data_IF_193348948913
#
_entry.id   IF_193348948913
#
_cell.length_a   1.000
_cell.length_b   1.000
_cell.length_c   1.000
_cell.angle_alpha   90.00
_cell.angle_beta   90.00
_cell.angle_gamma   90.00
#
_symmetry.space_group_name_H-M   'P 1'
#
loop_
_entity.id
_entity.type
_entity.pdbx_description
1 polymer ?
2 non-polymer ?
3 non-polymer ?
4 water ?
#
# COMPACT_ATOMS: atom_id res chain seq x y z
N UNK A 2 2.20 -6.32 -14.28
CA UNK A 2 0.84 -6.24 -13.76
C UNK A 2 0.45 -4.79 -13.70
N UNK A 3 -0.85 -4.57 -13.47
CA UNK A 3 -1.45 -3.23 -13.38
C UNK A 3 -0.86 -2.51 -12.19
N UNK A 4 -0.21 -1.44 -12.52
CA UNK A 4 0.47 -0.62 -11.54
C UNK A 4 -0.18 0.75 -11.36
N UNK A 5 -0.30 1.17 -10.12
CA UNK A 5 -0.87 2.47 -9.84
C UNK A 5 0.22 3.29 -9.14
N UNK A 6 0.34 4.55 -9.52
CA UNK A 6 1.36 5.34 -8.89
C UNK A 6 0.75 6.49 -8.16
N UNK A 7 1.41 6.86 -7.07
CA UNK A 7 0.98 8.01 -6.28
C UNK A 7 2.18 8.68 -5.68
N UNK A 8 2.01 9.95 -5.40
CA UNK A 8 3.06 10.75 -4.81
C UNK A 8 2.78 11.06 -3.37
N UNK A 9 3.88 11.26 -2.63
CA UNK A 9 3.80 11.56 -1.23
C UNK A 9 4.93 12.53 -0.78
N UNK A 10 4.55 13.72 -0.26
CA UNK A 10 5.57 14.67 0.16
C UNK A 10 5.92 14.39 1.60
N UNK A 11 7.18 14.47 1.92
CA UNK A 11 7.61 14.16 3.28
C UNK A 11 7.62 15.47 4.04
N UNK A 12 7.08 15.41 5.25
CA UNK A 12 6.96 16.58 6.09
C UNK A 12 7.97 16.59 7.22
N UNK A 13 8.21 17.77 7.80
CA UNK A 13 9.15 17.90 8.88
C UNK A 13 8.83 16.94 10.03
N UNK A 14 7.55 16.87 10.37
CA UNK A 14 7.11 16.02 11.47
C UNK A 14 7.23 14.52 11.17
N UNK A 15 7.40 14.19 9.89
CA UNK A 15 7.55 12.78 9.52
C UNK A 15 8.98 12.30 9.75
N UNK A 16 9.86 13.22 10.15
CA UNK A 16 11.30 12.91 10.40
C UNK A 16 11.63 12.83 11.87
N UNK A 17 12.68 12.07 12.14
CA UNK A 17 13.15 11.86 13.51
C UNK A 17 14.28 12.82 13.88
N UNK A 18 14.80 12.63 15.10
CA UNK A 18 15.89 13.48 15.54
C UNK A 18 17.12 13.36 14.64
N UNK A 19 17.25 12.24 13.94
CA UNK A 19 18.36 11.99 13.03
C UNK A 19 18.15 12.71 11.68
N UNK A 20 17.03 13.45 11.55
CA UNK A 20 16.69 14.24 10.36
C UNK A 20 16.18 13.51 9.11
N UNK A 21 15.82 12.26 9.24
CA UNK A 21 15.32 11.50 8.11
C UNK A 21 13.96 10.91 8.42
N UNK A 22 13.27 10.41 7.43
CA UNK A 22 11.95 9.82 7.67
C UNK A 22 11.98 8.75 8.74
N UNK A 23 11.12 8.88 9.75
CA UNK A 23 11.02 7.89 10.81
C UNK A 23 10.27 6.73 10.15
N UNK A 24 10.87 5.55 10.14
CA UNK A 24 10.28 4.40 9.43
C UNK A 24 8.79 4.03 9.47
N UNK A 25 8.15 4.17 10.63
CA UNK A 25 6.75 3.81 10.64
C UNK A 25 5.95 4.64 9.65
N UNK A 26 6.45 5.83 9.33
CA UNK A 26 5.79 6.70 8.35
C UNK A 26 5.71 6.04 6.98
N UNK A 27 6.76 5.29 6.58
CA UNK A 27 6.68 4.60 5.30
C UNK A 27 5.48 3.64 5.31
N UNK A 28 5.26 2.93 6.42
CA UNK A 28 4.13 2.02 6.45
C UNK A 28 2.80 2.78 6.33
N UNK A 29 2.72 4.01 6.90
CA UNK A 29 1.49 4.79 6.77
C UNK A 29 1.30 5.04 5.28
N UNK A 30 2.38 5.41 4.61
CA UNK A 30 2.26 5.70 3.19
C UNK A 30 1.94 4.45 2.34
N UNK A 31 2.55 3.31 2.73
CA UNK A 31 2.30 2.05 2.03
C UNK A 31 0.82 1.70 2.17
N UNK A 32 0.26 1.91 3.38
CA UNK A 32 -1.16 1.62 3.60
C UNK A 32 -2.06 2.51 2.74
N UNK A 33 -1.67 3.79 2.58
CA UNK A 33 -2.49 4.68 1.76
C UNK A 33 -2.35 4.25 0.30
N UNK A 34 -1.12 3.87 -0.09
CA UNK A 34 -0.93 3.46 -1.50
C UNK A 34 -1.70 2.16 -1.78
N UNK A 35 -1.77 1.26 -0.79
CA UNK A 35 -2.50 -0.01 -0.96
C UNK A 35 -3.99 0.23 -1.28
N UNK A 36 -4.58 1.14 -0.50
CA UNK A 36 -5.99 1.44 -0.65
C UNK A 36 -6.22 2.24 -1.91
N UNK A 37 -5.28 3.16 -2.19
CA UNK A 37 -5.36 3.98 -3.39
C UNK A 37 -5.41 3.10 -4.64
N UNK A 38 -4.64 1.99 -4.58
CA UNK A 38 -4.60 1.05 -5.71
C UNK A 38 -6.00 0.52 -5.96
N UNK A 39 -6.64 0.02 -4.90
CA UNK A 39 -7.97 -0.51 -5.09
C UNK A 39 -8.98 0.56 -5.53
N UNK A 40 -8.91 1.79 -4.93
CA UNK A 40 -9.85 2.85 -5.32
C UNK A 40 -9.68 3.20 -6.80
N UNK A 41 -8.42 3.30 -7.21
CA UNK A 41 -8.15 3.64 -8.58
C UNK A 41 -8.57 2.53 -9.49
N UNK A 42 -8.53 1.30 -8.99
CA UNK A 42 -8.93 0.17 -9.81
C UNK A 42 -10.46 0.06 -9.93
N UNK A 43 -11.18 0.88 -9.16
CA UNK A 43 -12.65 0.86 -9.25
C UNK A 43 -13.42 0.21 -8.11
N UNK A 44 -12.75 -0.25 -7.05
CA UNK A 44 -13.53 -0.82 -5.98
C UNK A 44 -14.14 0.33 -5.21
N UNK A 45 -15.24 0.06 -4.57
CA UNK A 45 -15.86 1.10 -3.78
C UNK A 45 -15.08 1.28 -2.46
N UNK A 46 -15.31 2.36 -1.75
CA UNK A 46 -14.65 2.56 -0.47
C UNK A 46 -15.13 1.51 0.53
N UNK A 47 -14.28 1.17 1.49
CA UNK A 47 -14.68 0.16 2.44
C UNK A 47 -16.01 0.51 3.16
N UNK A 48 -16.28 1.81 3.41
CA UNK A 48 -17.51 2.24 4.08
C UNK A 48 -18.72 1.68 3.36
N UNK A 49 -18.61 1.58 2.05
CA UNK A 49 -19.69 1.06 1.26
C UNK A 49 -19.64 -0.48 1.17
N UNK A 50 -18.43 -1.04 0.95
CA UNK A 50 -18.36 -2.48 0.83
C UNK A 50 -18.82 -3.17 2.11
N UNK A 51 -18.57 -2.55 3.26
CA UNK A 51 -18.99 -3.22 4.50
C UNK A 51 -20.49 -3.37 4.57
N UNK A 52 -21.20 -2.35 4.10
CA UNK A 52 -22.68 -2.37 4.09
C UNK A 52 -23.18 -3.37 3.08
N UNK A 53 -22.61 -3.33 1.89
CA UNK A 53 -23.01 -4.20 0.81
C UNK A 53 -22.76 -5.70 0.95
N UNK A 54 -21.52 -6.01 1.31
CA UNK A 54 -21.07 -7.36 1.36
C UNK A 54 -20.27 -7.77 2.58
N UNK A 55 -20.15 -6.86 3.53
CA UNK A 55 -19.46 -7.17 4.77
C UNK A 55 -17.95 -6.95 4.77
N UNK A 56 -17.39 -6.54 3.63
CA UNK A 56 -15.94 -6.34 3.51
C UNK A 56 -15.48 -5.11 4.22
N UNK A 57 -14.60 -5.29 5.22
CA UNK A 57 -14.15 -4.12 6.00
C UNK A 57 -12.89 -3.47 5.46
N UNK A 58 -12.23 -4.18 4.58
CA UNK A 58 -10.99 -3.66 4.05
C UNK A 58 -10.05 -4.84 3.78
N UNK A 59 -8.73 -4.53 3.70
CA UNK A 59 -7.71 -5.54 3.42
C UNK A 59 -6.58 -5.51 4.46
N UNK A 60 -6.85 -6.06 5.63
CA UNK A 60 -5.84 -6.09 6.68
C UNK A 60 -4.61 -6.87 6.22
N UNK A 61 -3.46 -6.48 6.79
CA UNK A 61 -2.16 -7.09 6.49
C UNK A 61 -1.86 -8.27 7.38
N UNK A 62 -1.31 -9.33 6.76
CA UNK A 62 -0.93 -10.55 7.48
C UNK A 62 0.58 -10.75 7.50
N UNK A 63 1.27 -10.16 6.55
CA UNK A 63 2.71 -10.32 6.53
C UNK A 63 3.39 -9.22 5.74
N UNK A 64 4.63 -8.93 6.03
CA UNK A 64 5.30 -7.90 5.24
C UNK A 64 6.81 -8.14 5.14
N UNK A 65 7.39 -7.83 4.00
CA UNK A 65 8.83 -7.95 3.83
C UNK A 65 9.22 -6.63 3.23
N UNK A 66 9.98 -5.85 3.97
CA UNK A 66 10.40 -4.55 3.54
C UNK A 66 11.92 -4.35 3.61
N UNK A 67 12.41 -3.52 2.71
CA UNK A 67 13.82 -3.16 2.68
C UNK A 67 13.94 -1.66 2.50
N UNK A 68 14.87 -1.04 3.23
CA UNK A 68 15.11 0.42 3.19
C UNK A 68 16.47 0.63 2.58
N UNK A 69 16.44 1.15 1.36
CA UNK A 69 17.63 1.32 0.55
C UNK A 69 18.47 2.57 0.73
N UNK A 70 17.77 3.71 0.86
CA UNK A 70 18.44 4.97 1.09
C UNK A 70 17.49 5.86 1.89
N UNK A 71 18.02 6.92 2.45
CA UNK A 71 17.21 7.79 3.28
C UNK A 71 16.44 8.79 2.50
N UNK A 72 15.47 9.39 3.19
CA UNK A 72 14.70 10.44 2.58
C UNK A 72 14.44 11.46 3.69
N UNK A 73 14.09 12.70 3.33
CA UNK A 73 13.83 13.72 4.36
C UNK A 73 12.73 14.67 3.92
N UNK A 74 12.34 15.59 4.81
CA UNK A 74 11.29 16.53 4.48
C UNK A 74 11.59 17.33 3.23
N UNK A 75 10.54 17.53 2.46
CA UNK A 75 10.55 18.23 1.18
C UNK A 75 10.82 17.28 0.04
N UNK A 76 11.33 16.10 0.35
CA UNK A 76 11.51 15.14 -0.72
C UNK A 76 10.10 14.67 -1.15
N UNK A 77 9.93 14.50 -2.46
CA UNK A 77 8.68 14.04 -2.99
C UNK A 77 8.90 12.58 -3.40
N UNK A 78 8.20 11.67 -2.73
CA UNK A 78 8.33 10.28 -3.05
C UNK A 78 7.31 9.85 -4.09
N UNK A 79 7.72 8.87 -4.91
CA UNK A 79 6.84 8.32 -5.88
C UNK A 79 6.66 6.86 -5.48
N UNK A 80 5.40 6.47 -5.26
CA UNK A 80 5.12 5.09 -4.89
C UNK A 80 4.42 4.33 -6.05
N UNK A 81 4.95 3.17 -6.43
CA UNK A 81 4.36 2.34 -7.49
C UNK A 81 3.87 1.06 -6.84
N UNK A 82 2.57 0.80 -7.00
CA UNK A 82 1.93 -0.35 -6.39
C UNK A 82 1.25 -1.27 -7.42
N UNK A 83 1.46 -2.57 -7.22
CA UNK A 83 0.83 -3.57 -8.07
C UNK A 83 0.57 -4.83 -7.26
N UNK A 84 -0.25 -5.70 -7.82
CA UNK A 84 -0.52 -6.94 -7.20
C UNK A 84 0.44 -7.91 -7.90
N UNK A 85 1.32 -8.51 -7.12
CA UNK A 85 2.34 -9.43 -7.58
C UNK A 85 1.75 -10.82 -7.77
N UNK A 86 0.83 -11.25 -6.88
CA UNK A 86 0.25 -12.58 -6.99
C UNK A 86 -1.07 -12.71 -6.25
N UNK A 87 -2.01 -13.41 -6.89
CA UNK A 87 -3.34 -13.69 -6.30
C UNK A 87 -3.23 -15.15 -5.86
N UNK A 88 -3.53 -15.38 -4.59
CA UNK A 88 -3.46 -16.67 -4.01
C UNK A 88 -4.85 -17.16 -3.85
N UNK A 89 -5.25 -17.57 -2.66
CA UNK A 89 -6.62 -18.03 -2.53
C UNK A 89 -7.33 -16.95 -1.75
N UNK A 90 -7.03 -16.88 -0.45
CA UNK A 90 -7.64 -15.84 0.37
C UNK A 90 -6.69 -14.64 0.49
N UNK A 91 -5.44 -14.81 0.08
CA UNK A 91 -4.49 -13.71 0.21
C UNK A 91 -3.97 -13.22 -1.10
N UNK A 92 -3.26 -12.09 -1.06
CA UNK A 92 -2.65 -11.57 -2.27
C UNK A 92 -1.37 -10.83 -1.83
N UNK A 93 -0.44 -10.75 -2.74
CA UNK A 93 0.82 -10.10 -2.47
C UNK A 93 0.76 -8.79 -3.19
N UNK A 94 0.89 -7.71 -2.42
CA UNK A 94 0.86 -6.37 -2.98
C UNK A 94 2.28 -5.76 -2.83
N UNK A 95 2.87 -5.42 -3.96
CA UNK A 95 4.21 -4.87 -3.96
C UNK A 95 4.18 -3.35 -4.12
N UNK A 96 5.05 -2.68 -3.34
CA UNK A 96 5.16 -1.24 -3.40
C UNK A 96 6.62 -0.83 -3.59
N UNK A 97 6.91 -0.01 -4.60
CA UNK A 97 8.27 0.48 -4.81
C UNK A 97 8.25 1.99 -4.59
N UNK A 98 9.12 2.47 -3.68
CA UNK A 98 9.18 3.90 -3.33
C UNK A 98 10.48 4.51 -3.84
N UNK A 99 10.34 5.58 -4.61
CA UNK A 99 11.53 6.21 -5.13
C UNK A 99 11.46 7.70 -4.97
N UNK A 100 12.60 8.30 -5.20
CA UNK A 100 12.67 9.75 -5.20
C UNK A 100 13.63 10.18 -6.26
N UNK A 101 13.45 11.39 -6.70
CA UNK A 101 14.32 11.87 -7.74
C UNK A 101 15.37 12.86 -7.28
N UNK A 102 16.55 12.64 -7.82
CA UNK A 102 17.73 13.45 -7.62
C UNK A 102 17.51 14.64 -8.56
N UNK A 103 18.14 15.80 -8.38
CA UNK A 103 17.89 16.88 -9.34
C UNK A 103 18.53 16.57 -10.69
N UNK A 104 19.25 15.43 -10.70
CA UNK A 104 19.90 14.91 -11.89
C UNK A 104 18.87 14.26 -12.83
N UNK A 105 17.63 14.09 -12.36
CA UNK A 105 16.64 13.48 -13.21
C UNK A 105 16.84 12.00 -13.03
N UNK A 106 17.66 11.69 -12.01
CA UNK A 106 17.94 10.30 -11.70
C UNK A 106 16.99 9.80 -10.63
N UNK A 107 16.44 8.67 -10.92
CA UNK A 107 15.50 8.11 -10.01
C UNK A 107 16.16 7.15 -9.04
N UNK A 108 16.15 7.48 -7.76
CA UNK A 108 16.73 6.61 -6.74
C UNK A 108 15.71 5.74 -5.99
N UNK A 109 15.98 4.44 -5.83
CA UNK A 109 15.05 3.61 -5.08
C UNK A 109 15.28 3.94 -3.63
N UNK A 110 14.20 4.21 -2.88
CA UNK A 110 14.28 4.57 -1.46
C UNK A 110 13.95 3.38 -0.57
N UNK A 111 12.81 2.75 -0.87
CA UNK A 111 12.42 1.58 -0.10
C UNK A 111 11.45 0.72 -0.90
N UNK A 112 11.27 -0.50 -0.45
CA UNK A 112 10.34 -1.38 -1.15
C UNK A 112 9.69 -2.32 -0.15
N UNK A 113 8.45 -2.73 -0.43
CA UNK A 113 7.84 -3.66 0.48
C UNK A 113 6.86 -4.58 -0.27
N UNK A 114 6.85 -5.85 0.13
CA UNK A 114 5.92 -6.82 -0.40
C UNK A 114 5.01 -7.09 0.78
N UNK A 115 3.75 -6.67 0.65
CA UNK A 115 2.75 -6.86 1.69
C UNK A 115 1.83 -8.00 1.33
N UNK A 116 1.50 -8.82 2.31
CA UNK A 116 0.57 -9.90 2.08
C UNK A 116 -0.69 -9.49 2.82
N UNK A 117 -1.80 -9.33 2.09
CA UNK A 117 -3.03 -8.93 2.72
C UNK A 117 -4.17 -9.86 2.33
N UNK A 118 -5.32 -9.61 2.94
CA UNK A 118 -6.50 -10.41 2.64
C UNK A 118 -7.69 -9.52 2.73
N UNK A 119 -8.74 -9.88 1.98
CA UNK A 119 -10.02 -9.17 2.06
C UNK A 119 -10.66 -9.76 3.29
N UNK A 120 -11.27 -8.95 4.14
CA UNK A 120 -11.82 -9.57 5.32
C UNK A 120 -13.13 -8.96 5.73
N UNK A 121 -13.74 -9.66 6.68
CA UNK A 121 -14.99 -9.26 7.27
C UNK A 121 -14.83 -9.29 8.74
N UNK A 122 -15.66 -8.54 9.44
CA UNK A 122 -15.66 -8.53 10.90
C UNK A 122 -16.93 -9.28 11.32
N UNK A 123 -16.77 -10.50 11.85
CA UNK A 123 -17.91 -11.30 12.30
C UNK A 123 -18.02 -10.97 13.77
N UNK A 124 -18.76 -9.90 14.05
CA UNK A 124 -18.80 -9.48 15.45
C UNK A 124 -17.39 -8.89 15.68
N UNK A 125 -16.74 -9.37 16.70
CA UNK A 125 -15.39 -8.94 17.06
C UNK A 125 -14.29 -9.71 16.38
N UNK A 126 -14.66 -10.76 15.67
CA UNK A 126 -13.67 -11.58 14.99
C UNK A 126 -13.42 -11.30 13.54
N UNK A 127 -12.18 -10.91 13.26
CA UNK A 127 -11.78 -10.66 11.88
C UNK A 127 -11.70 -12.03 11.12
N UNK A 128 -12.11 -12.08 9.87
CA UNK A 128 -12.06 -13.33 9.15
C UNK A 128 -11.75 -13.08 7.66
N UNK A 129 -10.76 -13.79 7.14
CA UNK A 129 -10.40 -13.62 5.76
C UNK A 129 -11.35 -14.34 4.82
N UNK A 130 -11.48 -13.79 3.61
CA UNK A 130 -12.35 -14.44 2.65
C UNK A 130 -11.59 -14.70 1.36
N UNK A 131 -12.13 -15.60 0.56
CA UNK A 131 -11.50 -15.87 -0.68
C UNK A 131 -11.53 -14.58 -1.47
N UNK A 132 -10.45 -14.30 -2.20
CA UNK A 132 -10.43 -13.05 -2.94
C UNK A 132 -11.63 -12.97 -3.88
N UNK A 133 -12.46 -11.92 -3.78
CA UNK A 133 -13.61 -11.84 -4.68
C UNK A 133 -13.23 -11.80 -6.16
N UNK A 134 -13.87 -12.67 -6.93
CA UNK A 134 -13.58 -12.73 -8.36
C UNK A 134 -13.78 -11.39 -9.04
N UNK A 135 -14.82 -10.66 -8.63
CA UNK A 135 -15.11 -9.37 -9.24
C UNK A 135 -13.99 -8.37 -8.96
N UNK A 136 -13.37 -8.50 -7.82
CA UNK A 136 -12.28 -7.59 -7.48
C UNK A 136 -11.04 -7.89 -8.31
N UNK A 137 -10.78 -9.17 -8.53
CA UNK A 137 -9.64 -9.56 -9.33
C UNK A 137 -9.83 -8.96 -10.71
N UNK A 138 -11.06 -9.06 -11.18
CA UNK A 138 -11.30 -8.48 -12.51
C UNK A 138 -11.07 -6.95 -12.58
N UNK A 139 -11.52 -6.21 -11.56
CA UNK A 139 -11.35 -4.77 -11.57
C UNK A 139 -9.89 -4.42 -11.54
N UNK A 140 -9.11 -5.22 -10.80
CA UNK A 140 -7.67 -4.94 -10.67
C UNK A 140 -6.81 -5.39 -11.84
N UNK A 141 -7.37 -6.20 -12.72
CA UNK A 141 -6.62 -6.70 -13.85
C UNK A 141 -6.42 -5.67 -14.93
X LIG B 1 2.38 -15.20 5.66
X LIG B 1 1.76 -15.46 4.46
X LIG B 1 0.49 -15.65 4.25
X LIG B 1 -0.24 -15.54 5.38
X LIG B 1 0.25 -15.28 6.65
X LIG B 1 1.63 -15.10 6.78
X LIG B 1 2.21 -14.84 7.93
X LIG B 1 -0.79 -15.26 7.58
X LIG B 1 -1.89 -15.50 6.87
X LIG B 1 -1.61 -15.70 5.54
X LIG B 1 -2.53 -16.09 4.47
X LIG B 1 -3.00 -17.53 4.61
X LIG B 1 -2.02 -18.45 4.14
X LIG B 1 -4.20 -17.50 3.68
X LIG B 1 -3.78 -17.32 2.35
X LIG B 1 -4.32 -18.23 1.18
X LIG B 1 -3.52 -19.44 1.19
X LIG B 1 -5.74 -18.52 1.38
X LIG B 1 -4.11 -17.43 -0.14
X LIG B 1 -4.80 -16.16 4.11
X LIG B 1 -3.70 -15.39 4.68
X LIG B 1 -5.98 -16.21 5.03
X LIG B 1 -5.53 -16.68 6.30
X LIG B 1 -6.35 -17.83 7.01
X LIG B 1 -5.49 -18.20 8.15
X LIG B 1 -6.63 -18.94 6.13
X LIG B 1 -7.70 -17.29 7.46
X LIG B 1 -8.17 -16.61 8.84
X LIG B 1 -9.54 -16.11 8.60
X LIG B 1 -8.20 -17.64 9.87
X LIG B 1 -7.08 -15.53 9.43
X LIG B 1 -6.78 -13.23 9.74
X LIG B 1 -6.88 -14.35 8.70
X LIG B 1 -8.04 -13.17 10.62
X LIG B 1 -6.50 -11.90 9.05
X LIG B 1 -5.72 -13.56 10.80
X LIG B 1 -4.45 -13.78 10.18
X LIG B 1 -5.41 -12.33 11.65
X LIG B 1 -6.25 -11.86 12.39
X LIG B 1 -4.11 -11.70 11.47
X LIG B 1 -4.01 -10.41 12.16
X LIG B 1 -4.42 -9.24 11.24
X LIG B 1 -3.95 -7.93 11.88
X LIG B 1 -4.28 -7.59 13.01
X LIG B 1 -3.12 -7.15 11.00
X LIG B 1 -2.54 -5.95 11.59
X LIG B 1 -3.56 -4.85 11.73
X LIG B 1 -4.77 -4.78 10.41
X LIG B 1 -3.95 -1.74 9.55
X LIG B 1 -5.01 -2.32 9.44
X LIG B 1 -5.75 -2.26 8.17
X LIG B 1 -7.00 -2.93 8.07
X LIG B 1 -7.72 -2.86 6.88
X LIG B 1 -7.22 -2.11 5.80
X LIG B 1 -7.96 -1.97 4.62
X LIG B 1 -5.95 -1.46 5.91
X LIG B 1 -5.22 -1.54 7.11
X LIG B 1 -5.56 -3.13 10.56
X LIG C 1 21.17 -0.36 0.54
X LIG C 1 21.85 0.87 0.50
X LIG C 1 21.86 -1.36 1.46
X LIG C 1 22.83 -0.75 2.32
X LIG D 1 11.47 -6.73 -1.66
X LIG D 1 12.82 -7.17 -1.77
X LIG D 1 11.26 -6.09 -0.32
X LIG D 1 12.26 -6.50 0.60
#
# INVERSE_FOLDING_TARGET
MARSITMQQRIEFGDCDPAGIVWYPNYHRWLDAASRNYFIKCGLPPWRQTVVERGIVGTPIVSCNASFVCTASYDDVLTIETCIKEWRRKSFVQRHSVSRTTPGGDVQLVMRADEIRVFAMNDGERLRAIEVPADYIELCS
4CO N1A C2A N3A C4A C5A C6A N6A N7A C8A N9A C1D C2D O2D C3D O3D P3D O7A O8A O9A C4D O4D C5D O5D P1A O1A O2A O3A P2A O4A O5A O6A CBP CCP CDP CEP CAP OAP C9P O9P N8P C7P C6P C5P O5P N4P C3P C2P S1P O1B C1B C2B C3B C4B C5B O2B C6B C7B CB
EDO C1 O1 C2 O2
EDO C1 O1 C2 O2
#
